data_IF_533053908671
#
_entry.id   IF_533053908671
#
_cell.length_a   1.000
_cell.length_b   1.000
_cell.length_c   1.000
_cell.angle_alpha   90.00
_cell.angle_beta   90.00
_cell.angle_gamma   90.00
#
_symmetry.space_group_name_H-M   'P 1'
#
loop_
_entity.id
_entity.type
_entity.pdbx_description
1 polymer ?
#
# COMPACT_ATOMS: atom_id res chain seq x y z
N UNK A 1 -16.86 -19.67 69.97
CA UNK A 1 -18.49 -18.92 70.49
C UNK A 1 -18.25 -17.57 69.43
N UNK A 2 -18.69 -18.17 68.26
CA UNK A 2 -19.08 -16.99 66.93
C UNK A 2 -20.35 -16.00 67.79
N UNK A 3 -20.37 -14.68 66.63
CA UNK A 3 -21.43 -14.61 66.22
C UNK A 3 -21.13 -13.32 65.15
N UNK A 4 -21.66 -13.27 64.01
CA UNK A 4 -22.81 -13.57 63.50
C UNK A 4 -23.25 -13.27 61.97
N UNK A 5 -23.64 -13.68 61.42
CA UNK A 5 -24.83 -14.04 59.80
C UNK A 5 -24.72 -12.79 59.43
N UNK A 6 -24.41 -12.05 58.30
CA UNK A 6 -25.75 -11.63 57.23
C UNK A 6 -25.39 -12.19 55.78
N UNK A 7 -26.11 -12.85 55.46
CA UNK A 7 -26.34 -13.19 54.03
C UNK A 7 -26.73 -12.26 53.33
N UNK A 8 -26.58 -12.14 51.97
CA UNK A 8 -27.63 -11.45 50.65
C UNK A 8 -26.73 -12.04 49.50
N UNK A 9 -27.71 -13.14 48.74
CA UNK A 9 -27.56 -13.69 47.42
C UNK A 9 -28.10 -12.46 47.00
N UNK A 10 -27.70 -11.66 45.56
CA UNK A 10 -28.70 -11.53 44.54
C UNK A 10 -27.86 -11.10 43.54
N UNK A 11 -28.13 -11.37 42.52
CA UNK A 11 -28.47 -11.47 40.83
C UNK A 11 -27.12 -11.56 40.32
N UNK A 12 -26.58 -12.45 39.55
CA UNK A 12 -26.95 -12.83 38.19
C UNK A 12 -27.31 -12.31 37.62
N UNK A 13 -26.99 -11.13 36.77
CA UNK A 13 -26.87 -10.22 35.27
C UNK A 13 -26.19 -9.03 35.10
N UNK A 14 -25.05 -9.30 34.71
CA UNK A 14 -24.36 -8.17 33.62
C UNK A 14 -23.41 -9.42 32.63
N UNK A 15 -23.36 -10.16 32.37
CA UNK A 15 -22.78 -11.28 31.54
C UNK A 15 -23.43 -11.11 29.97
N UNK A 16 -24.20 -10.06 29.45
CA UNK A 16 -24.90 -10.13 28.19
C UNK A 16 -24.67 -9.13 27.46
N UNK A 17 -23.88 -8.27 27.28
CA UNK A 17 -23.69 -7.34 26.25
C UNK A 17 -22.64 -6.80 25.70
N UNK A 18 -21.55 -7.76 26.17
CA UNK A 18 -20.12 -7.89 25.51
C UNK A 18 -19.93 -8.84 24.23
N UNK A 19 -21.16 -9.13 23.44
CA UNK A 19 -20.44 -9.87 21.80
C UNK A 19 -21.12 -9.97 20.82
N UNK A 20 -22.29 -8.55 20.69
CA UNK A 20 -22.54 -8.03 19.73
C UNK A 20 -22.00 -7.14 18.55
N UNK A 21 -20.83 -6.95 19.10
CA UNK A 21 -19.85 -5.91 18.04
C UNK A 21 -18.98 -6.46 17.32
N UNK A 22 -19.04 -7.64 16.81
CA UNK A 22 -17.87 -8.65 16.48
C UNK A 22 -17.96 -9.06 14.87
N UNK A 23 -19.15 -8.33 14.60
CA UNK A 23 -20.19 -9.33 13.37
C UNK A 23 -19.67 -8.41 12.20
N UNK A 24 -18.89 -7.14 11.96
CA UNK A 24 -18.98 -6.31 10.47
C UNK A 24 -17.77 -5.83 10.49
N UNK A 25 -16.48 -6.65 10.16
CA UNK A 25 -15.21 -6.38 10.03
C UNK A 25 -15.40 -6.69 8.66
N UNK A 26 -14.87 -5.90 7.78
CA UNK A 26 -14.55 -6.72 6.24
C UNK A 26 -13.44 -7.37 6.74
N UNK A 27 -13.96 -8.57 5.79
CA UNK A 27 -12.84 -9.73 5.56
C UNK A 27 -10.79 -8.90 5.28
N UNK A 28 -10.16 -9.20 6.80
CA UNK A 28 -8.65 -8.64 6.71
C UNK A 28 -8.11 -9.91 6.06
N UNK A 29 -7.80 -9.14 4.50
CA UNK A 29 -7.05 -10.25 3.73
C UNK A 29 -5.83 -9.92 4.96
N UNK A 30 -5.67 -11.03 5.83
CA UNK A 30 -3.95 -10.84 6.43
C UNK A 30 -3.55 -12.34 5.41
N UNK A 31 -2.74 -11.77 4.67
CA UNK A 31 -1.40 -12.04 4.23
C UNK A 31 -1.06 -13.18 5.02
N UNK A 32 -1.54 -14.25 5.11
CA UNK A 32 -0.98 -15.93 5.81
C UNK A 32 0.95 -15.96 5.28
N UNK A 33 1.47 -15.45 6.31
CA UNK A 33 2.87 -15.81 6.10
C UNK A 33 3.24 -17.24 5.79
N UNK A 34 2.98 -17.75 4.96
CA UNK A 34 3.77 -19.44 4.82
C UNK A 34 5.28 -19.33 5.06
N UNK A 35 5.63 -19.11 6.19
CA UNK A 35 7.16 -19.11 6.81
C UNK A 35 7.61 -20.68 6.66
N UNK A 36 7.36 -20.93 5.73
CA UNK A 36 8.49 -22.38 5.27
C UNK A 36 9.76 -21.77 5.34
N UNK A 37 10.79 -21.75 7.07
CA UNK A 37 11.81 -20.97 6.77
C UNK A 37 12.78 -21.81 5.66
N UNK A 38 13.69 -20.93 4.47
CA UNK A 38 14.65 -20.66 4.11
C UNK A 38 15.67 -22.09 4.57
N UNK A 39 15.64 -23.17 4.39
CA UNK A 39 16.86 -24.45 5.26
C UNK A 39 18.74 -23.84 5.31
N UNK A 40 18.83 -22.76 4.66
CA UNK A 40 20.03 -22.82 4.58
C UNK A 40 20.56 -21.54 4.78
N UNK A 41 20.15 -20.21 4.41
CA UNK A 41 20.43 -18.98 4.71
C UNK A 41 21.34 -18.77 6.17
N UNK A 42 20.92 -20.03 7.24
CA UNK A 42 21.24 -19.01 8.18
C UNK A 42 22.33 -19.92 9.14
N UNK A 43 23.02 -21.09 8.71
CA UNK A 43 24.11 -21.67 8.82
C UNK A 43 25.68 -21.35 8.96
N UNK A 44 25.99 -20.43 8.01
CA UNK A 44 26.76 -19.82 7.70
C UNK A 44 26.30 -18.77 6.83
N UNK A 45 26.60 -17.04 6.94
CA UNK A 45 26.50 -16.31 6.19
C UNK A 45 27.10 -16.17 5.13
N UNK A 46 28.19 -16.21 5.27
CA UNK A 46 28.57 -16.07 3.85
C UNK A 46 29.49 -17.16 3.24
N UNK A 47 28.94 -18.63 3.80
CA UNK A 47 28.86 -19.54 2.79
C UNK A 47 27.96 -18.68 0.87
N UNK A 48 28.86 -18.91 -0.37
CA UNK A 48 28.10 -18.54 -1.35
C UNK A 48 28.57 -19.78 -2.43
N UNK A 49 28.82 -20.72 -1.50
CA UNK A 49 29.31 -22.24 -2.91
C UNK A 49 28.03 -22.68 -2.63
N UNK A 50 26.98 -22.69 -3.00
CA UNK A 50 25.63 -23.33 -3.28
C UNK A 50 24.77 -22.07 -2.62
N UNK A 51 23.55 -21.81 -3.87
CA UNK A 51 22.28 -21.39 -3.09
C UNK A 51 21.48 -21.58 -2.58
N UNK A 52 20.61 -20.54 -1.65
CA UNK A 52 20.00 -21.28 -0.64
C UNK A 52 18.53 -22.18 -1.10
N UNK A 53 18.15 -22.99 -0.44
CA UNK A 53 17.25 -24.08 -1.16
C UNK A 53 15.76 -23.23 -0.92
N UNK A 54 14.97 -22.90 -2.40
CA UNK A 54 13.81 -22.01 -1.91
C UNK A 54 12.39 -22.72 -1.58
N UNK A 55 11.83 -22.60 -1.18
CA UNK A 55 10.64 -23.21 -1.08
C UNK A 55 9.67 -23.67 -2.34
N UNK A 56 9.36 -24.38 -2.64
CA UNK A 56 8.14 -24.96 -3.55
C UNK A 56 7.11 -23.96 -3.42
N UNK A 57 6.59 -22.77 -3.89
CA UNK A 57 5.07 -21.61 -3.93
C UNK A 57 4.19 -22.44 -4.56
N UNK A 58 2.71 -23.04 -5.02
CA UNK A 58 1.92 -22.96 -5.85
C UNK A 58 1.59 -21.78 -6.52
N UNK A 59 1.64 -21.12 -7.66
CA UNK A 59 1.35 -19.92 -7.86
C UNK A 59 0.17 -19.61 -7.92
N UNK A 60 -0.41 -18.28 -7.59
CA UNK A 60 -2.21 -18.16 -7.45
C UNK A 60 -2.85 -18.49 -8.87
N UNK A 61 -3.88 -18.85 -8.37
CA UNK A 61 -4.88 -18.77 -9.80
C UNK A 61 -5.07 -18.05 -10.29
N UNK A 62 -5.33 -17.64 -11.94
CA UNK A 62 -5.97 -16.39 -12.88
C UNK A 62 -6.68 -15.91 -12.14
N UNK A 63 -7.84 -16.74 -11.84
CA UNK A 63 -9.15 -15.69 -11.37
C UNK A 63 -8.69 -15.13 -9.89
N UNK A 64 -8.17 -15.56 -8.99
CA UNK A 64 -7.33 -15.07 -8.18
C UNK A 64 -6.59 -13.75 -8.12
N UNK A 65 -5.93 -13.69 -9.21
CA UNK A 65 -4.92 -12.47 -9.48
C UNK A 65 -6.03 -11.60 -10.30
N UNK A 66 -6.73 -12.34 -11.76
CA UNK A 66 -7.88 -10.82 -11.91
C UNK A 66 -8.67 -10.40 -10.56
N UNK A 67 -9.28 -10.96 -9.92
CA UNK A 67 -10.03 -10.45 -9.02
C UNK A 67 -9.34 -9.45 -8.06
N UNK A 68 -8.01 -9.50 -7.48
CA UNK A 68 -6.68 -8.39 -7.18
C UNK A 68 -6.52 -7.15 -7.82
N UNK A 69 -6.65 -7.22 -8.87
CA UNK A 69 -6.36 -6.32 -10.32
C UNK A 69 -7.57 -5.57 -10.20
N UNK A 70 -8.80 -6.29 -10.28
CA UNK A 70 -9.63 -5.37 -10.17
C UNK A 70 -9.85 -4.72 -8.71
N UNK A 71 -9.88 -5.51 -7.68
CA UNK A 71 -9.89 -4.51 -6.43
C UNK A 71 -8.96 -3.18 -6.45
N UNK A 72 -7.65 -3.78 -7.29
CA UNK A 72 -7.01 -2.52 -7.24
C UNK A 72 -6.76 -1.27 -7.60
N UNK A 73 -7.75 -1.50 -9.33
CA UNK A 73 -8.43 -0.38 -9.85
C UNK A 73 -9.12 0.26 -9.21
N UNK A 74 -10.44 -0.60 -8.74
CA UNK A 74 -11.21 0.53 -7.86
C UNK A 74 -10.88 1.10 -6.77
N UNK A 75 -9.95 0.22 -6.10
CA UNK A 75 -9.61 1.17 -4.97
C UNK A 75 -8.39 2.72 -5.69
N UNK A 76 -7.88 2.58 -6.72
CA UNK A 76 -7.14 3.57 -7.07
C UNK A 76 -7.66 4.86 -7.56
N UNK A 77 -9.28 4.37 -8.32
CA UNK A 77 -9.96 5.66 -8.46
C UNK A 77 -10.63 6.06 -7.64
N UNK A 78 -11.14 5.17 -6.07
CA UNK A 78 -11.25 5.94 -5.13
C UNK A 78 -10.27 6.74 -4.21
N UNK A 79 -9.52 6.12 -4.42
CA UNK A 79 -8.58 6.96 -3.43
C UNK A 79 -7.33 7.86 -3.99
N UNK A 80 -7.91 8.47 -5.23
CA UNK A 80 -7.41 9.81 -5.78
C UNK A 80 -8.11 10.86 -5.21
N UNK A 81 -6.71 11.70 -5.25
CA UNK A 81 -7.20 12.88 -4.15
C UNK A 81 -8.05 13.95 -4.90
N UNK A 82 -8.51 15.21 -4.77
CA UNK A 82 -9.49 16.07 -5.01
C UNK A 82 -8.37 16.59 -6.63
N UNK A 83 -7.23 16.91 -6.07
CA UNK A 83 -6.09 17.03 -6.61
C UNK A 83 -5.71 16.38 -8.13
N UNK A 84 -6.11 15.53 -8.42
CA UNK A 84 -6.14 14.38 -9.06
C UNK A 84 -4.55 13.70 -8.87
N UNK A 85 -3.81 13.21 -7.69
CA UNK A 85 -2.78 12.86 -7.50
C UNK A 85 -2.88 11.67 -6.97
N UNK A 86 -2.00 10.80 -6.57
CA UNK A 86 -1.69 9.71 -5.43
C UNK A 86 -0.52 10.14 -4.68
N UNK A 87 -0.22 9.17 -3.39
CA UNK A 87 1.20 9.30 -2.71
C UNK A 87 1.23 10.22 -1.84
N UNK A 88 1.76 10.41 -0.65
CA UNK A 88 2.71 11.32 0.35
C UNK A 88 3.92 10.85 0.93
N UNK A 89 4.12 11.84 1.38
CA UNK A 89 5.99 11.54 1.78
C UNK A 89 5.30 11.34 3.24
N UNK A 90 4.59 11.49 3.88
CA UNK A 90 4.55 11.58 5.44
C UNK A 90 3.60 10.34 5.98
N UNK A 91 4.25 9.68 7.17
CA UNK A 91 3.38 8.26 7.78
C UNK A 91 3.64 6.90 6.88
N UNK A 92 4.56 7.11 6.39
CA UNK A 92 4.49 6.12 5.02
C UNK A 92 4.81 4.29 6.10
N UNK A 93 5.38 4.15 7.06
CA UNK A 93 5.97 3.60 8.19
C UNK A 93 5.49 3.46 9.61
N UNK A 94 4.84 4.35 10.53
CA UNK A 94 4.70 5.47 11.60
C UNK A 94 5.84 6.33 11.99
N UNK A 95 6.38 5.90 10.70
CA UNK A 95 7.49 7.54 11.01
C UNK A 95 7.52 8.18 9.84
N UNK A 96 8.12 9.40 9.45
CA UNK A 96 8.09 10.19 8.33
C UNK A 96 9.04 9.68 7.62
N UNK A 97 9.67 9.93 5.67
CA UNK A 97 10.53 9.41 5.74
C UNK A 97 11.35 10.94 5.39
N UNK A 98 12.88 10.89 5.70
CA UNK A 98 13.36 12.26 4.80
C UNK A 98 13.08 12.46 3.83
N UNK A 99 12.71 13.49 4.27
CA UNK A 99 12.13 14.56 2.67
C UNK A 99 12.30 15.90 2.69
N UNK A 100 13.55 16.43 2.54
CA UNK A 100 14.21 17.23 2.65
C UNK A 100 13.29 18.87 1.89
N UNK A 101 12.71 19.84 2.29
CA UNK A 101 12.15 20.55 1.50
C UNK A 101 13.52 21.44 1.23
N UNK A 102 13.26 22.19 -0.22
CA UNK A 102 12.35 22.10 -1.26
C UNK A 102 12.20 20.82 -2.31
N UNK A 103 11.10 20.39 -2.53
CA UNK A 103 10.72 19.66 -3.68
C UNK A 103 11.11 17.91 -3.45
N UNK A 104 12.12 17.35 -2.67
CA UNK A 104 11.76 16.36 -2.24
C UNK A 104 10.38 15.13 -2.03
N UNK A 105 9.65 15.77 -1.13
CA UNK A 105 8.45 15.68 -0.64
C UNK A 105 7.02 15.06 -2.15
N UNK A 106 7.33 16.24 -2.92
CA UNK A 106 6.89 16.40 -4.34
C UNK A 106 7.30 15.45 -5.03
N UNK A 107 8.71 14.52 -5.33
CA UNK A 107 9.58 13.33 -5.56
C UNK A 107 8.59 11.86 -5.55
N UNK A 108 7.90 11.78 -4.20
CA UNK A 108 7.29 10.91 -3.76
C UNK A 108 5.78 10.91 -4.58
N UNK A 109 5.19 12.33 -4.33
CA UNK A 109 3.42 11.72 -5.16
C UNK A 109 3.82 12.11 -6.50
N UNK A 110 4.68 12.53 -7.29
CA UNK A 110 5.17 12.56 -8.48
C UNK A 110 5.04 11.10 -8.67
N UNK A 111 5.78 10.36 -8.30
CA UNK A 111 6.62 8.96 -8.56
C UNK A 111 5.06 8.30 -8.43
N UNK A 112 4.84 8.33 -7.31
CA UNK A 112 3.35 7.38 -6.65
C UNK A 112 2.44 7.74 -7.59
N UNK A 113 2.04 8.67 -8.41
CA UNK A 113 0.90 8.93 -9.32
C UNK A 113 1.30 8.74 -10.91
N UNK A 114 2.40 8.61 -11.63
CA UNK A 114 3.09 8.15 -11.99
C UNK A 114 2.47 6.52 -12.60
N UNK A 115 3.59 5.67 -11.37
CA UNK A 115 2.98 4.57 -11.32
C UNK A 115 1.34 4.26 -11.00
N UNK A 116 0.72 5.08 -10.71
CA UNK A 116 -0.51 4.52 -10.65
C UNK A 116 -1.79 4.84 -12.20
N UNK A 117 -0.81 5.71 -12.93
CA UNK A 117 -1.45 5.99 -14.10
C UNK A 117 -0.52 4.48 -14.61
N UNK A 118 0.31 4.53 -14.94
CA UNK A 118 1.27 3.75 -15.58
C UNK A 118 0.33 1.53 -15.35
N UNK A 119 0.03 1.62 -13.78
CA UNK A 119 -1.07 0.65 -13.48
C UNK A 119 -2.30 0.69 -14.33
N UNK A 120 -2.81 1.93 -14.58
CA UNK A 120 -4.60 1.86 -14.93
C UNK A 120 -4.59 1.40 -16.31
N UNK A 121 -3.52 2.49 -17.49
CA UNK A 121 -3.04 2.14 -18.63
C UNK A 121 -2.60 0.81 -18.76
N UNK A 122 -1.98 0.02 -18.17
CA UNK A 122 -2.03 -1.42 -18.38
C UNK A 122 -3.34 -2.64 -18.02
N UNK A 123 -3.95 -2.02 -17.39
CA UNK A 123 -4.90 -3.10 -16.77
C UNK A 123 -6.46 -2.65 -16.64
N UNK A 124 -7.01 -1.14 -17.27
CA UNK A 124 -7.75 -0.48 -17.16
C UNK A 124 -8.16 0.39 -18.31
N UNK A 125 -7.84 0.03 -19.30
CA UNK A 125 -8.30 1.36 -20.44
C UNK A 125 -9.72 1.41 -20.82
N UNK A 126 -10.60 0.10 -20.66
CA UNK A 126 -11.54 -0.21 -20.82
C UNK A 126 -12.71 0.27 -19.87
N UNK A 127 -12.26 1.37 -18.95
CA UNK A 127 -12.74 1.41 -17.23
C UNK A 127 -12.75 3.27 -17.84
N UNK A 128 -13.97 3.47 -18.24
CA UNK A 128 -14.53 4.96 -18.16
C UNK A 128 -13.80 5.79 -16.90
N UNK A 129 -14.16 5.15 -15.72
CA UNK A 129 -13.78 6.14 -14.48
C UNK A 129 -12.03 5.87 -14.28
N UNK A 130 -11.43 4.80 -14.74
CA UNK A 130 -10.01 4.96 -14.88
C UNK A 130 -9.41 5.76 -15.80
N UNK A 131 -10.07 5.48 -16.58
CA UNK A 131 -9.74 7.00 -17.75
C UNK A 131 -9.91 8.47 -17.51
N UNK A 132 -10.75 8.86 -16.84
CA UNK A 132 -10.64 9.93 -16.23
C UNK A 132 -10.02 9.70 -15.17
N UNK A 133 -9.98 9.14 -14.11
CA UNK A 133 -8.35 9.39 -12.64
C UNK A 133 -7.51 9.78 -13.40
N UNK A 134 -7.08 8.98 -14.51
CA UNK A 134 -5.85 9.35 -15.71
C UNK A 134 -5.84 10.57 -16.34
N UNK A 135 -6.37 10.99 -16.65
CA UNK A 135 -6.67 12.31 -16.98
C UNK A 135 -6.66 13.64 -16.12
N UNK A 136 -7.25 13.55 -14.67
CA UNK A 136 -7.10 14.20 -13.50
C UNK A 136 -5.45 14.14 -13.53
N UNK A 137 -4.94 12.86 -13.57
CA UNK A 137 -3.43 12.53 -12.66
C UNK A 137 -2.79 13.47 -14.20
N UNK A 138 -2.54 13.38 -15.05
CA UNK A 138 -1.85 13.66 -16.11
C UNK A 138 -1.92 15.66 -16.23
N UNK A 139 -3.20 15.60 -15.62
CA UNK A 139 -3.18 17.75 -15.91
C UNK A 139 -2.24 18.09 -14.81
N UNK A 140 -2.51 16.95 -13.57
CA UNK A 140 -1.71 17.23 -12.07
C UNK A 140 -0.23 17.12 -12.55
N UNK A 141 0.38 16.20 -12.94
CA UNK A 141 1.77 15.57 -13.30
C UNK A 141 2.47 17.07 -14.24
N UNK A 142 1.93 17.12 -15.53
CA UNK A 142 1.87 18.41 -16.26
C UNK A 142 2.63 19.56 -15.57
N UNK A 143 1.64 20.06 -14.70
CA UNK A 143 1.45 20.94 -13.58
C UNK A 143 2.85 21.28 -12.36
N UNK A 144 3.45 19.98 -12.37
CA UNK A 144 4.08 19.45 -11.01
C UNK A 144 5.97 19.60 -11.59
N UNK A 145 5.72 18.77 -12.83
CA UNK A 145 6.82 18.32 -13.40
C UNK A 145 8.09 19.17 -12.98
N UNK A 146 7.73 20.65 -14.22
CA UNK A 146 8.56 21.76 -14.14
C UNK A 146 8.82 21.73 -12.56
N UNK A 147 8.65 22.10 -11.88
CA UNK A 147 9.13 22.19 -10.15
C UNK A 147 9.98 21.05 -9.69
N UNK A 148 9.76 19.86 -9.84
CA UNK A 148 10.08 18.85 -9.49
C UNK A 148 12.14 18.76 -9.08
N UNK A 149 12.42 19.56 -8.24
CA UNK A 149 13.49 19.76 -7.93
C UNK A 149 14.43 18.99 -6.37
N UNK A 150 15.75 18.57 -6.30
CA UNK A 150 16.36 18.24 -5.22
C UNK A 150 16.70 18.85 -4.43
N UNK A 151 16.40 19.32 -3.02
CA UNK A 151 16.23 20.25 -1.91
C UNK A 151 17.97 19.86 -2.19
N UNK A 152 19.10 19.24 -1.82
CA UNK A 152 20.12 18.73 -1.60
C UNK A 152 21.14 18.01 -2.50
N UNK A 153 22.04 17.56 -2.53
CA UNK A 153 23.08 16.84 -3.13
C UNK A 153 22.84 15.49 -2.47
N UNK A 154 22.23 15.20 -1.56
CA UNK A 154 22.25 13.69 -1.25
C UNK A 154 21.07 13.26 -0.82
N UNK A 155 19.78 13.89 -1.67
CA UNK A 155 18.63 14.00 -1.34
C UNK A 155 17.98 13.78 -3.12
N UNK A 156 18.42 12.56 -3.71
CA UNK A 156 18.26 12.36 -4.96
C UNK A 156 16.59 11.95 -5.63
N UNK A 157 15.70 12.39 -4.95
CA UNK A 157 14.39 11.81 -4.80
C UNK A 157 13.85 12.22 -6.43
N UNK A 158 14.29 13.51 -6.65
CA UNK A 158 13.61 14.02 -8.20
C UNK A 158 13.69 13.20 -8.99
N UNK A 159 15.47 12.24 -8.99
CA UNK A 159 15.16 11.32 -10.11
C UNK A 159 14.58 10.00 -10.12
N UNK A 160 13.77 9.65 -8.95
CA UNK A 160 12.72 8.87 -9.10
C UNK A 160 11.26 9.28 -9.69
N UNK A 161 11.28 10.45 -9.07
CA UNK A 161 10.12 11.12 -9.82
C UNK A 161 9.87 11.33 -10.97
N UNK A 162 10.89 11.97 -11.71
CA UNK A 162 11.22 11.91 -13.39
C UNK A 162 11.15 10.50 -14.07
N UNK A 163 12.25 9.84 -13.31
CA UNK A 163 12.41 8.55 -13.90
C UNK A 163 10.82 7.19 -14.54
N UNK A 164 10.04 7.84 -13.35
CA UNK A 164 9.00 7.35 -13.48
C UNK A 164 7.51 8.15 -14.32
N UNK A 165 7.77 9.46 -14.04
CA UNK A 165 6.49 10.39 -14.61
C UNK A 165 6.95 10.08 -16.45
N UNK A 166 8.54 9.67 -17.05
CA UNK A 166 8.84 9.73 -18.74
C UNK A 166 7.98 8.43 -18.80
N UNK A 167 8.39 7.23 -18.28
CA UNK A 167 7.27 6.32 -18.23
C UNK A 167 6.11 6.49 -18.17
N UNK A 168 5.10 7.13 -17.44
CA UNK A 168 3.70 7.57 -17.43
C UNK A 168 3.15 7.76 -18.68
N UNK A 169 4.05 8.84 -18.76
CA UNK A 169 4.24 10.00 -20.27
C UNK A 169 4.45 9.07 -21.70
N UNK A 170 5.24 8.24 -21.57
CA UNK A 170 5.61 7.59 -22.60
C UNK A 170 4.10 6.67 -22.59
N UNK A 171 3.85 6.11 -22.17
CA UNK A 171 2.24 4.99 -22.04
C UNK A 171 1.02 5.86 -22.64
N UNK A 172 1.11 7.09 -21.89
CA UNK A 172 -0.18 8.03 -22.20
C UNK A 172 -0.16 8.49 -23.63
N UNK A 173 1.07 8.58 -24.73
CA UNK A 173 1.12 8.40 -25.99
C UNK A 173 0.45 7.21 -26.49
N UNK A 174 0.83 6.37 -26.36
CA UNK A 174 0.29 4.97 -27.02
C UNK A 174 1.37 4.73 -27.88
#
# INVERSE_FOLDING_TARGET
MKPNSQSFSHSLCVVAIGSIVWGLLPTHCLAQEHSVAASRILENPYDFSQPPDLPTVEPPRHDVLEAAITRGVSFLVQSQRESGAWGAATQTKGLNIYAPVPGAHDAFRCATTSLCIAALLEVAQDNPEAMQAVDRAETWLFEQLDDLRRATGDALYNVWGHAYAIQALVRMRG
#
